data_IF_154402965354
#
_entry.id   IF_154402965354
#
_cell.length_a   1.000
_cell.length_b   1.000
_cell.length_c   1.000
_cell.angle_alpha   90.00
_cell.angle_beta   90.00
_cell.angle_gamma   90.00
#
_symmetry.space_group_name_H-M   'P 1'
#
loop_
_entity.id
_entity.type
_entity.pdbx_description
1 polymer ?
#
# COMPACT_ATOMS: atom_id res chain seq x y z
N UNK A 1 -33.14 -15.73 -5.99
CA UNK A 1 -31.71 -15.60 -6.17
C UNK A 1 -31.64 -13.80 -5.49
N UNK A 2 -30.31 -14.19 -4.65
CA UNK A 2 -29.96 -12.54 -4.21
C UNK A 2 -29.39 -12.06 -5.02
N UNK A 3 -29.74 -10.36 -5.50
CA UNK A 3 -29.86 -9.61 -6.39
C UNK A 3 -28.18 -8.91 -6.01
N UNK A 4 -26.95 -9.70 -6.77
CA UNK A 4 -25.59 -9.15 -6.22
C UNK A 4 -25.95 -7.28 -6.64
N UNK A 5 -25.31 -7.20 -5.46
CA UNK A 5 -25.58 -5.57 -5.10
C UNK A 5 -24.31 -4.66 -5.80
N UNK A 6 -23.43 -5.14 -6.60
CA UNK A 6 -22.57 -4.56 -7.95
C UNK A 6 -21.58 -3.97 -7.31
N UNK A 7 -21.18 -4.00 -5.97
CA UNK A 7 -19.87 -3.09 -5.11
C UNK A 7 -18.72 -4.17 -4.87
N UNK A 8 -17.51 -3.79 -5.18
CA UNK A 8 -16.51 -4.90 -4.52
C UNK A 8 -16.78 -5.35 -3.14
N UNK A 9 -16.18 -6.04 -2.63
CA UNK A 9 -15.77 -6.88 -1.48
C UNK A 9 -15.69 -5.84 -0.28
N UNK A 10 -16.88 -5.53 0.71
CA UNK A 10 -16.44 -4.94 1.87
C UNK A 10 -15.73 -5.60 3.20
N UNK A 11 -14.45 -5.50 2.82
CA UNK A 11 -13.02 -5.83 3.84
C UNK A 11 -13.55 -5.58 4.98
N UNK A 12 -14.11 -4.33 5.70
CA UNK A 12 -14.19 -3.77 6.79
C UNK A 12 -15.21 -4.76 7.40
N UNK A 13 -16.06 -5.16 6.78
CA UNK A 13 -17.67 -5.99 7.22
C UNK A 13 -17.61 -7.01 7.60
N UNK A 14 -15.77 -7.74 6.34
CA UNK A 14 -16.01 -9.30 6.85
C UNK A 14 -15.05 -9.22 7.86
N UNK A 15 -13.69 -8.64 7.74
CA UNK A 15 -12.95 -8.22 9.10
C UNK A 15 -13.49 -8.67 10.62
N UNK A 16 -14.99 -7.34 10.54
CA UNK A 16 -15.75 -7.59 11.85
C UNK A 16 -16.54 -9.04 11.76
N UNK A 17 -16.87 -9.13 10.75
CA UNK A 17 -17.86 -10.27 11.16
C UNK A 17 -17.06 -11.75 11.64
N UNK A 18 -15.65 -11.88 10.99
CA UNK A 18 -14.48 -12.61 11.40
C UNK A 18 -14.14 -12.11 12.83
N UNK A 19 -13.87 -11.20 13.41
CA UNK A 19 -13.49 -10.70 15.00
C UNK A 19 -14.84 -11.14 15.64
N UNK A 20 -16.14 -11.14 15.21
CA UNK A 20 -17.42 -11.66 16.22
C UNK A 20 -17.92 -12.75 16.19
N UNK A 21 -16.89 -13.77 15.12
CA UNK A 21 -17.07 -15.11 15.00
C UNK A 21 -16.36 -15.70 16.28
N UNK A 22 -15.00 -15.46 16.43
CA UNK A 22 -13.73 -15.48 17.24
C UNK A 22 -14.32 -15.20 18.63
N UNK A 23 -14.65 -14.19 18.70
CA UNK A 23 -14.69 -13.24 20.18
C UNK A 23 -16.45 -13.17 19.87
N UNK A 24 -17.63 -13.59 20.34
CA UNK A 24 -18.78 -13.20 20.48
C UNK A 24 -18.90 -12.35 21.25
N UNK A 25 -18.49 -12.71 22.67
CA UNK A 25 -18.81 -11.93 23.69
C UNK A 25 -17.37 -10.48 23.93
N UNK A 26 -17.29 -10.24 22.83
CA UNK A 26 -16.76 -8.90 23.02
C UNK A 26 -17.87 -7.74 21.71
N UNK A 27 -18.92 -8.15 21.79
CA UNK A 27 -20.21 -7.67 20.63
C UNK A 27 -21.31 -7.26 21.84
N UNK A 28 -21.37 -5.60 21.05
CA UNK A 28 -22.54 -5.11 22.17
C UNK A 28 -23.18 -3.99 20.95
N UNK A 29 -24.03 -3.96 20.40
CA UNK A 29 -25.36 -3.88 19.86
C UNK A 29 -24.45 -3.23 18.31
N UNK A 30 -23.98 -4.44 18.10
CA UNK A 30 -23.19 -4.29 16.91
C UNK A 30 -21.41 -3.51 17.16
N UNK A 31 -21.43 -2.92 17.66
CA UNK A 31 -19.78 -2.46 17.89
C UNK A 31 -19.11 -3.71 18.80
N UNK A 32 -17.60 -3.21 18.74
CA UNK A 32 -16.68 -4.19 19.23
C UNK A 32 -16.17 -3.54 20.21
N UNK A 33 -16.17 -4.04 21.58
CA UNK A 33 -15.64 -3.51 22.83
C UNK A 33 -14.17 -3.81 23.27
N UNK A 34 -13.56 -3.36 22.82
CA UNK A 34 -11.92 -3.21 22.94
C UNK A 34 -11.34 -3.41 24.23
N UNK A 35 -12.09 -2.79 25.30
CA UNK A 35 -11.87 -3.39 26.83
C UNK A 35 -12.14 -4.72 27.42
N UNK A 36 -13.28 -5.12 26.58
CA UNK A 36 -13.74 -6.77 26.96
C UNK A 36 -12.54 -7.61 25.95
N UNK A 37 -11.99 -7.25 25.10
CA UNK A 37 -11.44 -7.95 23.86
C UNK A 37 -9.65 -8.16 24.76
N UNK A 38 -9.47 -7.28 25.41
CA UNK A 38 -8.34 -7.25 26.03
C UNK A 38 -8.28 -7.66 26.98
N UNK A 39 -9.10 -7.73 28.06
CA UNK A 39 -9.49 -8.54 29.00
C UNK A 39 -9.11 -10.29 28.45
N UNK A 40 -10.01 -10.55 27.23
CA UNK A 40 -9.85 -11.71 27.16
C UNK A 40 -8.37 -12.33 26.46
N UNK A 41 -7.45 -11.24 26.24
CA UNK A 41 -6.17 -12.06 25.60
C UNK A 41 -5.47 -11.36 26.75
N UNK A 42 -5.46 -11.02 27.92
CA UNK A 42 -4.81 -10.73 28.82
C UNK A 42 -3.26 -10.35 28.69
N UNK A 43 -2.15 -11.46 28.64
CA UNK A 43 -0.97 -10.93 28.78
C UNK A 43 -0.63 -10.63 27.31
N UNK A 44 -1.39 -10.90 26.02
CA UNK A 44 -0.87 -10.85 24.56
C UNK A 44 -1.71 -9.67 24.32
N UNK A 45 -2.12 -8.70 25.21
CA UNK A 45 -2.26 -7.89 24.89
C UNK A 45 -1.40 -6.28 25.06
N UNK A 46 -0.68 -5.96 24.26
CA UNK A 46 0.31 -4.66 24.16
C UNK A 46 -0.11 -3.43 24.96
N UNK A 47 -0.41 -2.81 26.20
CA UNK A 47 -0.52 -1.65 26.59
C UNK A 47 0.56 -1.00 26.76
N UNK A 48 1.92 -0.79 26.09
CA UNK A 48 3.33 0.14 26.63
C UNK A 48 2.59 1.17 25.76
N UNK A 49 2.81 2.55 26.16
CA UNK A 49 2.58 3.52 24.97
C UNK A 49 3.81 3.93 24.91
N UNK A 50 4.88 3.75 24.76
CA UNK A 50 6.40 3.99 24.23
C UNK A 50 6.37 2.93 22.93
N UNK A 51 5.42 3.14 22.01
CA UNK A 51 6.21 2.37 21.22
C UNK A 51 6.29 2.72 20.02
N UNK A 52 7.23 1.93 19.16
CA UNK A 52 7.64 2.75 17.24
C UNK A 52 6.28 2.37 16.88
N UNK A 53 6.06 3.80 16.35
CA UNK A 53 4.48 3.78 15.18
C UNK A 53 5.08 4.63 14.01
N UNK A 54 5.37 4.41 13.08
CA UNK A 54 5.76 4.88 12.02
C UNK A 54 4.20 5.82 11.14
N UNK A 55 4.23 6.94 11.21
CA UNK A 55 3.16 7.45 11.01
C UNK A 55 3.38 9.04 10.07
N UNK A 56 2.96 9.37 9.16
CA UNK A 56 2.60 11.06 8.33
C UNK A 56 1.10 10.92 8.15
N UNK A 57 1.33 12.50 7.24
CA UNK A 57 0.09 13.02 7.30
C UNK A 57 -0.80 12.42 5.87
N UNK A 58 -1.91 11.66 6.11
CA UNK A 58 -2.67 11.10 5.54
C UNK A 58 -3.00 9.69 5.45
N UNK A 59 -2.06 9.31 6.65
CA UNK A 59 -2.26 7.85 7.03
C UNK A 59 -3.76 7.04 7.46
N UNK A 60 -3.89 7.70 8.28
CA UNK A 60 -5.36 7.65 8.37
C UNK A 60 -6.66 7.39 7.59
N UNK A 61 -6.58 8.62 6.03
CA UNK A 61 -6.95 8.05 4.90
C UNK A 61 -6.88 7.18 4.26
N UNK A 62 -5.41 7.27 4.11
CA UNK A 62 -5.59 6.17 3.02
C UNK A 62 -5.87 4.80 3.46
N UNK A 63 -5.59 4.61 4.77
CA UNK A 63 -6.44 3.02 5.50
C UNK A 63 -7.65 2.89 5.27
N UNK A 64 -8.88 4.33 5.53
CA UNK A 64 -10.02 4.07 5.09
C UNK A 64 -10.10 3.78 3.76
N UNK A 65 -9.44 4.60 2.74
CA UNK A 65 -9.37 4.34 1.10
C UNK A 65 -9.09 2.62 0.75
N UNK A 66 -8.35 2.46 1.59
CA UNK A 66 -8.16 0.76 1.14
C UNK A 66 -9.28 -0.10 1.66
N UNK A 67 -10.23 0.45 2.67
CA UNK A 67 -11.68 -0.52 3.34
C UNK A 67 -12.58 -0.55 2.26
N UNK A 68 -12.54 0.97 1.67
CA UNK A 68 -13.89 1.71 0.67
C UNK A 68 -14.04 0.76 -0.40
N UNK A 69 -15.67 0.05 -0.36
CA UNK A 69 -15.81 -0.79 -1.65
C UNK A 69 -15.88 0.28 -2.81
N UNK A 70 -15.33 -0.27 -4.12
CA UNK A 70 -15.07 0.50 -5.47
C UNK A 70 -16.95 -0.08 -5.35
N UNK A 71 -17.55 0.97 -6.39
CA UNK A 71 -19.30 0.74 -6.97
C UNK A 71 -18.66 0.49 -8.63
N UNK A 72 -17.33 0.42 -8.98
CA UNK A 72 -17.01 -0.08 -10.68
C UNK A 72 -17.31 -1.62 -10.72
N UNK A 73 -16.97 -1.79 -12.32
CA UNK A 73 -17.09 -2.96 -12.70
C UNK A 73 -16.23 -3.09 -13.48
N UNK A 74 -15.58 -4.22 -13.97
CA UNK A 74 -14.15 -4.99 -15.13
C UNK A 74 -15.52 -5.24 -16.13
N UNK A 75 -14.92 -4.57 -17.32
CA UNK A 75 -15.45 -4.88 -18.43
C UNK A 75 -14.95 -5.35 -19.67
N UNK A 76 -15.55 -6.91 -20.01
CA UNK A 76 -14.48 -7.41 -20.69
C UNK A 76 -14.58 -6.19 -22.26
N UNK A 77 -13.35 -6.76 -22.79
CA UNK A 77 -12.58 -5.96 -24.39
C UNK A 77 -11.95 -7.33 -25.22
N UNK A 78 -13.18 -7.83 -26.58
CA UNK A 78 -13.00 -9.08 -26.45
C UNK A 78 -12.32 -8.08 -28.21
N UNK A 79 -13.16 -7.00 -28.67
CA UNK A 79 -12.26 -6.19 -29.95
C UNK A 79 -10.76 -5.99 -29.65
N UNK A 80 -10.27 -5.88 -28.52
CA UNK A 80 -8.54 -5.62 -28.65
C UNK A 80 -7.91 -6.58 -27.52
N UNK A 81 -9.26 -7.91 -27.50
CA UNK A 81 -8.11 -9.06 -27.11
C UNK A 81 -7.36 -9.60 -27.59
N UNK A 82 -5.86 -10.47 -27.58
CA UNK A 82 -5.82 -11.66 -28.50
C UNK A 82 -6.19 -12.77 -28.00
N UNK A 83 -6.37 -13.84 -28.88
CA UNK A 83 -6.62 -15.44 -28.15
C UNK A 83 -7.93 -15.11 -27.29
N UNK A 84 -9.07 -14.00 -27.59
CA UNK A 84 -9.62 -14.33 -26.16
C UNK A 84 -10.53 -15.65 -25.85
N UNK A 85 -10.42 -16.57 -26.42
CA UNK A 85 -11.15 -17.65 -25.90
C UNK A 85 -10.38 -18.76 -25.66
N UNK A 86 -8.85 -18.95 -25.56
CA UNK A 86 -8.21 -19.81 -25.53
C UNK A 86 -7.14 -18.95 -23.99
N UNK A 87 -6.69 -17.46 -23.97
CA UNK A 87 -5.65 -17.58 -23.26
C UNK A 87 -6.59 -17.54 -21.51
N UNK A 88 -5.78 -17.32 -21.06
CA UNK A 88 -6.00 -17.37 -19.23
C UNK A 88 -4.73 -16.39 -18.95
N UNK A 89 -4.59 -15.24 -19.61
CA UNK A 89 -4.06 -14.17 -19.23
C UNK A 89 -4.81 -13.18 -18.72
N UNK A 90 -4.92 -12.27 -18.13
CA UNK A 90 -6.03 -11.04 -17.66
C UNK A 90 -4.83 -9.85 -18.29
N UNK A 91 -5.20 -8.94 -18.79
CA UNK A 91 -4.70 -7.55 -19.14
C UNK A 91 -5.57 -6.65 -18.38
N UNK A 92 -5.43 -5.87 -17.56
CA UNK A 92 -6.68 -5.00 -16.79
C UNK A 92 -6.18 -3.23 -17.06
N UNK A 93 -6.74 -2.39 -17.38
CA UNK A 93 -6.96 -1.17 -17.96
C UNK A 93 -7.48 -0.73 -16.76
N UNK A 94 -7.01 0.65 -16.54
CA UNK A 94 -7.71 1.31 -15.25
C UNK A 94 -6.85 1.72 -14.47
N UNK A 95 -7.54 2.47 -13.57
CA UNK A 95 -6.94 3.02 -12.08
C UNK A 95 -6.83 1.74 -10.74
N UNK A 96 -5.40 1.74 -10.87
CA UNK A 96 -5.21 0.42 -10.03
C UNK A 96 -5.52 0.09 -8.84
N UNK A 97 -5.93 1.36 -8.32
CA UNK A 97 -6.25 1.14 -6.80
C UNK A 97 -8.35 0.71 -6.73
N UNK A 98 -8.84 0.66 -7.59
CA UNK A 98 -10.02 0.22 -8.19
C UNK A 98 -10.02 -1.17 -8.43
N UNK A 99 -9.10 -1.11 -9.37
CA UNK A 99 -8.91 -2.53 -9.96
C UNK A 99 -8.71 -3.96 -8.93
N UNK A 100 -7.73 -2.86 -7.72
CA UNK A 100 -7.02 -3.92 -6.63
C UNK A 100 -8.47 -4.23 -6.30
N UNK A 101 -9.16 -3.25 -5.66
CA UNK A 101 -10.72 -3.02 -4.90
C UNK A 101 -11.58 -4.44 -5.63
N UNK A 102 -11.88 -4.21 -6.76
CA UNK A 102 -12.63 -5.26 -7.44
C UNK A 102 -12.38 -6.84 -7.44
N UNK A 103 -10.91 -6.87 -7.85
CA UNK A 103 -10.28 -8.21 -7.36
C UNK A 103 -10.44 -9.06 -5.88
N UNK A 104 -10.82 -8.15 -5.35
CA UNK A 104 -11.00 -9.02 -3.93
C UNK A 104 -12.18 -9.73 -4.21
N UNK A 105 -12.99 -9.94 -4.90
CA UNK A 105 -14.13 -10.64 -4.91
C UNK A 105 -14.12 -11.46 -5.49
N UNK A 106 -12.86 -11.55 -6.36
CA UNK A 106 -12.79 -12.96 -7.31
C UNK A 106 -11.11 -13.86 -6.73
N UNK A 107 -10.33 -13.17 -6.28
CA UNK A 107 -8.93 -13.50 -6.46
C UNK A 107 -8.41 -12.99 -4.98
N UNK A 108 -9.21 -13.17 -3.62
CA UNK A 108 -8.94 -12.93 -2.51
C UNK A 108 -7.69 -14.08 -1.68
N UNK A 109 -6.89 -14.07 -1.44
CA UNK A 109 -6.22 -15.08 -1.48
C UNK A 109 -5.90 -15.83 -2.33
N UNK A 110 -5.84 -15.82 -3.23
CA UNK A 110 -5.22 -16.97 -4.59
C UNK A 110 -4.25 -16.44 -5.24
N UNK A 111 -3.44 -15.91 -5.45
CA UNK A 111 -2.84 -15.00 -5.91
C UNK A 111 -0.80 -15.16 -4.93
N UNK A 112 -0.54 -16.55 -6.06
CA UNK A 112 0.59 -16.86 -5.65
C UNK A 112 2.18 -15.93 -5.33
N UNK A 113 1.99 -14.96 -6.73
CA UNK A 113 3.26 -14.11 -6.61
C UNK A 113 2.42 -12.80 -7.14
N UNK A 114 3.14 -11.17 -6.81
CA UNK A 114 2.77 -10.29 -6.70
C UNK A 114 3.83 -9.37 -7.15
N UNK A 115 4.26 -9.11 -8.42
CA UNK A 115 5.27 -8.34 -8.51
C UNK A 115 5.11 -6.63 -8.57
N UNK A 116 5.53 -5.84 -8.33
CA UNK A 116 5.21 -4.02 -8.02
C UNK A 116 6.76 -3.03 -8.42
N UNK A 117 6.43 -2.62 -9.80
CA UNK A 117 7.25 -1.40 -9.87
C UNK A 117 7.13 0.05 -10.24
N UNK A 118 6.93 0.55 -8.72
CA UNK A 118 6.65 1.41 -8.15
C UNK A 118 7.30 3.02 -8.83
N UNK A 119 6.59 4.03 -8.33
CA UNK A 119 7.43 5.41 -9.16
C UNK A 119 7.94 5.34 -8.10
N UNK A 120 9.58 5.60 -8.50
CA UNK A 120 10.65 5.41 -7.43
C UNK A 120 10.55 6.87 -6.72
N UNK A 121 9.77 7.81 -6.88
CA UNK A 121 9.83 9.19 -6.81
C UNK A 121 11.08 10.09 -6.99
N UNK A 122 11.01 10.57 -8.14
CA UNK A 122 12.66 11.15 -8.33
C UNK A 122 12.30 11.99 -8.83
N UNK A 123 11.13 12.97 -8.55
CA UNK A 123 10.96 14.29 -8.52
C UNK A 123 10.06 14.90 -9.86
N UNK A 124 10.15 13.37 -11.10
CA UNK A 124 9.89 13.37 -12.30
C UNK A 124 8.38 12.56 -12.51
N UNK A 125 8.94 12.14 -11.66
CA UNK A 125 7.58 10.77 -11.74
C UNK A 125 6.33 10.88 -11.30
N UNK A 126 5.47 9.97 -12.44
CA UNK A 126 3.42 10.15 -12.05
C UNK A 126 3.71 9.47 -10.61
N UNK A 127 3.08 10.14 -9.64
CA UNK A 127 2.74 9.76 -8.36
C UNK A 127 0.98 10.18 -8.64
N UNK A 128 0.37 9.29 -8.79
CA UNK A 128 -0.95 8.72 -9.22
C UNK A 128 -2.05 9.62 -7.74
N UNK A 129 -2.26 10.81 -8.33
CA UNK A 129 -3.24 11.37 -7.07
C UNK A 129 -4.38 10.64 -6.93
N UNK A 130 -4.76 9.87 -6.54
CA UNK A 130 -5.75 9.40 -5.80
C UNK A 130 -6.69 10.52 -5.26
N UNK A 131 -7.95 10.57 -5.76
CA UNK A 131 -8.95 11.62 -5.49
C UNK A 131 -8.81 12.15 -4.07
N UNK A 132 -7.35 12.68 -3.11
CA UNK A 132 -7.41 13.28 -2.58
C UNK A 132 -7.42 14.70 -2.63
N UNK A 133 -8.94 15.39 -2.52
CA UNK A 133 -9.67 16.60 -2.29
C UNK A 133 -8.96 17.65 -1.87
N UNK A 134 -7.93 17.43 -1.14
CA UNK A 134 -6.64 18.65 -0.90
C UNK A 134 -6.44 18.65 -2.14
N UNK A 135 -6.09 19.98 -2.72
CA UNK A 135 -5.64 20.65 -3.41
C UNK A 135 -4.35 21.01 -2.80
N UNK A 136 -3.38 21.22 -3.81
CA UNK A 136 -1.89 21.30 -3.39
C UNK A 136 -2.04 22.30 -2.32
N UNK A 137 -3.10 23.46 -2.62
CA UNK A 137 -3.21 24.92 -1.95
C UNK A 137 -3.47 24.22 -0.96
N UNK A 138 -4.27 23.50 -0.35
CA UNK A 138 -4.93 23.27 1.02
C UNK A 138 -4.22 22.51 2.00
N UNK A 139 -3.32 21.55 1.27
CA UNK A 139 -1.65 21.35 1.90
C UNK A 139 -1.24 22.33 2.42
N UNK A 140 -0.86 23.02 1.52
CA UNK A 140 0.38 24.33 1.88
C UNK A 140 -0.20 25.29 3.01
N UNK A 141 -1.61 25.30 3.00
CA UNK A 141 -2.18 26.30 3.62
C UNK A 141 -2.08 25.24 5.43
N UNK A 142 -2.43 24.21 5.35
CA UNK A 142 -2.60 23.54 6.86
C UNK A 142 -1.24 23.35 7.18
N UNK A 143 -0.41 23.38 6.54
CA UNK A 143 1.59 23.05 6.65
C UNK A 143 2.04 24.19 7.42
N UNK A 144 1.30 25.53 6.57
CA UNK A 144 2.20 26.96 6.74
C UNK A 144 2.45 27.31 6.41
N UNK A 145 2.87 26.64 4.37
CA UNK A 145 3.93 26.74 3.66
C UNK A 145 3.28 28.21 2.96
N UNK A 146 1.94 28.64 2.52
CA UNK A 146 1.55 29.85 2.30
C UNK A 146 0.69 30.16 2.78
N UNK A 147 0.46 31.87 2.84
CA UNK A 147 -0.41 32.41 3.43
C UNK A 147 -2.25 32.53 3.06
N UNK A 148 -2.55 33.22 3.48
CA UNK A 148 -4.21 33.09 2.93
C UNK A 148 -4.16 33.68 1.37
N UNK A 149 -3.09 35.02 1.26
CA UNK A 149 -2.99 35.39 0.09
C UNK A 149 -1.94 34.99 -0.85
N UNK A 150 -1.64 33.70 -1.00
CA UNK A 150 -1.06 32.43 -1.76
C UNK A 150 0.35 32.89 -1.55
N UNK A 151 0.73 33.46 -1.04
CA UNK A 151 2.20 33.85 -0.50
C UNK A 151 3.32 32.49 -0.33
N UNK A 152 4.20 32.35 -0.45
CA UNK A 152 4.80 30.94 0.09
C UNK A 152 5.52 31.58 1.56
N UNK A 153 5.25 31.16 2.72
CA UNK A 153 5.58 31.45 3.61
C UNK A 153 7.36 30.98 3.99
N UNK A 154 7.92 30.37 3.45
CA UNK A 154 9.19 28.97 3.22
C UNK A 154 9.57 29.51 1.92
N UNK A 155 10.87 29.28 1.85
CA UNK A 155 11.79 28.98 0.32
C UNK A 155 12.09 27.94 0.30
N UNK A 156 11.54 26.89 0.92
CA UNK A 156 11.44 25.10 1.25
C UNK A 156 10.84 24.77 1.30
N UNK A 157 9.37 25.12 0.08
CA UNK A 157 8.16 24.65 0.11
C UNK A 157 7.82 23.56 -0.85
N UNK A 158 9.20 23.08 -0.75
CA UNK A 158 9.09 21.23 -1.91
C UNK A 158 9.97 20.65 -0.78
N UNK A 159 10.06 21.06 0.46
CA UNK A 159 10.81 20.07 1.57
C UNK A 159 10.15 18.59 1.67
N UNK A 160 10.99 17.77 1.69
CA UNK A 160 11.43 16.16 1.68
C UNK A 160 9.92 15.75 2.32
N UNK A 161 9.22 16.37 3.34
CA UNK A 161 8.19 15.09 3.77
C UNK A 161 6.75 15.16 3.46
N UNK A 162 6.98 16.32 2.52
CA UNK A 162 5.46 16.71 1.28
C UNK A 162 5.86 15.48 0.06
N UNK A 163 6.61 15.10 -0.10
CA UNK A 163 7.25 14.37 -1.09
C UNK A 163 6.76 12.95 -0.81
N UNK A 164 7.20 12.36 -0.13
CA UNK A 164 7.64 10.88 0.81
C UNK A 164 5.80 10.58 1.15
N UNK A 165 5.47 11.76 1.80
CA UNK A 165 3.88 11.78 2.24
C UNK A 165 3.10 11.22 1.22
N UNK A 166 3.57 12.22 -0.14
CA UNK A 166 2.47 11.43 -1.15
C UNK A 166 2.33 10.21 -1.69
N UNK A 167 3.97 9.95 -1.68
CA UNK A 167 4.36 8.55 -2.38
C UNK A 167 3.85 7.36 -1.23
N UNK A 168 4.24 7.77 0.05
CA UNK A 168 2.84 6.77 1.38
C UNK A 168 1.34 6.91 0.96
N UNK A 169 0.70 8.01 0.97
CA UNK A 169 -0.51 7.82 0.62
C UNK A 169 -0.82 7.23 -0.39
N UNK A 170 -0.11 7.03 -1.65
CA UNK A 170 -0.16 6.36 -2.82
C UNK A 170 -0.45 4.75 -2.52
N UNK A 171 1.09 4.58 -1.66
CA UNK A 171 1.63 2.96 -1.85
C UNK A 171 0.38 2.17 -0.89
N UNK A 172 0.29 2.40 0.38
CA UNK A 172 -0.04 2.07 1.34
C UNK A 172 -1.41 1.18 0.98
N UNK A 173 -2.55 1.72 0.72
CA UNK A 173 -4.08 1.62 0.17
C UNK A 173 -3.31 0.01 -0.85
N UNK A 174 -2.64 0.09 -1.61
CA UNK A 174 -2.02 -0.91 -2.69
C UNK A 174 -1.70 -1.91 -2.32
N UNK A 175 -0.82 -1.48 -1.39
CA UNK A 175 -0.04 -2.76 -0.48
C UNK A 175 -0.87 -3.60 0.14
N UNK A 176 -1.82 -2.72 1.04
CA UNK A 176 -3.21 -3.55 1.82
C UNK A 176 -3.76 -4.13 1.02
N UNK A 177 -4.30 -4.00 0.04
CA UNK A 177 -5.35 -4.85 -0.60
C UNK A 177 -4.58 -5.59 -1.72
N UNK A 178 -2.90 -5.44 -1.86
CA UNK A 178 -2.31 -6.68 -2.43
C UNK A 178 -2.02 -7.79 -1.66
N UNK A 179 -1.72 -7.66 -0.61
CA UNK A 179 -1.66 -8.61 0.64
C UNK A 179 -2.96 -9.65 0.56
N UNK A 180 -4.06 -8.82 0.34
CA UNK A 180 -5.25 -9.74 0.71
C UNK A 180 -5.60 -10.74 -0.23
N UNK A 181 -4.86 -10.25 -1.96
CA UNK A 181 -4.98 -11.06 -2.52
C UNK A 181 -4.20 -12.37 -2.13
N UNK A 182 -2.67 -11.88 -1.82
CA UNK A 182 -1.88 -12.91 -2.32
C UNK A 182 -2.83 -14.65 -1.19
N UNK A 183 -2.01 -15.44 -1.59
CA UNK A 183 -2.35 -16.67 -0.73
C UNK A 183 -1.59 -17.00 0.80
N UNK A 184 -1.56 -18.00 1.71
CA UNK A 184 -1.00 -17.99 3.07
C UNK A 184 0.45 -17.64 2.43
N UNK A 185 0.92 -18.58 1.39
CA UNK A 185 2.30 -18.45 1.38
C UNK A 185 2.83 -17.77 -0.03
N UNK A 186 1.73 -16.95 -0.69
CA UNK A 186 2.54 -16.12 -1.18
C UNK A 186 3.30 -14.81 -1.08
N UNK A 187 4.29 -14.77 -2.35
CA UNK A 187 5.20 -13.33 -1.91
C UNK A 187 5.18 -12.16 -2.81
N UNK A 188 5.65 -11.47 -2.62
CA UNK A 188 5.50 -10.08 -2.91
C UNK A 188 6.97 -9.42 -3.48
N UNK A 189 7.28 -8.82 -4.71
CA UNK A 189 8.13 -8.63 -5.06
C UNK A 189 7.89 -6.98 -5.01
N UNK A 190 8.98 -5.72 -4.52
CA UNK A 190 8.73 -4.45 -4.85
C UNK A 190 10.16 -3.88 -5.30
N UNK A 191 10.20 -3.31 -6.51
CA UNK A 191 11.48 -2.60 -7.27
C UNK A 191 11.18 -1.56 -6.27
N UNK A 192 12.65 -0.45 -6.17
CA UNK A 192 12.76 0.70 -5.18
C UNK A 192 14.09 1.08 -5.57
N UNK A 193 14.39 2.46 -5.42
CA UNK A 193 15.43 2.85 -5.44
C UNK A 193 15.84 3.62 -3.97
N UNK A 194 17.31 3.92 -3.65
CA UNK A 194 17.53 4.82 -2.58
C UNK A 194 16.50 5.42 -1.63
N UNK A 195 15.64 6.14 -2.95
CA UNK A 195 14.87 7.56 -2.36
C UNK A 195 13.84 6.82 -1.45
N UNK A 196 13.38 5.86 -1.59
CA UNK A 196 11.92 5.58 -1.00
C UNK A 196 12.24 3.92 -0.57
N UNK A 197 13.28 3.59 -0.58
CA UNK A 197 13.39 2.10 0.27
C UNK A 197 13.03 2.32 1.57
N UNK A 198 13.83 3.08 2.35
CA UNK A 198 12.98 3.05 3.74
C UNK A 198 12.20 3.53 4.42
N UNK A 199 11.22 3.84 3.41
CA UNK A 199 9.77 4.06 3.90
C UNK A 199 9.12 2.70 2.96
N UNK A 200 9.23 2.16 1.86
CA UNK A 200 8.76 1.07 1.49
C UNK A 200 9.19 0.21 2.98
N UNK A 201 10.30 0.01 2.84
CA UNK A 201 10.45 -1.15 4.01
C UNK A 201 9.83 -1.03 5.47
N UNK A 202 9.43 0.49 5.69
CA UNK A 202 8.54 0.64 7.10
C UNK A 202 6.69 0.36 7.07
N UNK A 203 6.50 0.70 5.84
CA UNK A 203 4.79 0.31 5.40
C UNK A 203 5.07 -0.97 4.92
N UNK A 204 5.88 -1.84 4.10
CA UNK A 204 5.99 -3.62 4.08
C UNK A 204 5.52 -3.91 5.42
N UNK A 205 6.46 -3.46 6.27
CA UNK A 205 6.85 -4.26 7.84
C UNK A 205 5.15 -4.10 8.46
N UNK A 206 4.38 -2.90 8.13
CA UNK A 206 3.15 -2.61 8.77
C UNK A 206 2.33 -3.53 8.29
N UNK A 207 2.23 -3.59 6.61
CA UNK A 207 1.18 -4.37 6.01
C UNK A 207 1.29 -5.77 6.11
N UNK A 208 2.60 -6.19 6.29
CA UNK A 208 3.04 -7.85 5.75
C UNK A 208 3.23 -8.33 7.13
N UNK A 209 3.62 -7.63 8.39
CA UNK A 209 4.61 -7.78 9.70
C UNK A 209 6.06 -8.14 9.10
N UNK A 210 6.43 -7.63 9.87
CA UNK A 210 8.16 -7.43 10.16
C UNK A 210 9.04 -8.83 10.05
N UNK A 211 8.25 -9.72 10.74
CA UNK A 211 8.39 -11.28 10.58
C UNK A 211 8.92 -12.30 8.99
N UNK A 212 7.74 -11.52 8.35
CA UNK A 212 7.33 -12.17 6.99
C UNK A 212 8.64 -11.69 5.83
N UNK A 213 9.31 -10.59 6.20
CA UNK A 213 10.49 -9.70 5.91
C UNK A 213 10.93 -11.21 5.35
N UNK A 214 11.47 -11.11 3.51
CA UNK A 214 12.38 -12.27 3.40
C UNK A 214 13.55 -12.21 2.96
N UNK A 215 14.14 -10.52 2.66
CA UNK A 215 15.19 -10.20 2.24
C UNK A 215 15.26 -8.82 0.92
N UNK A 216 15.95 -8.58 0.63
CA UNK A 216 16.59 -7.35 -0.28
C UNK A 216 17.82 -7.70 -1.44
N UNK A 217 16.68 -7.99 -3.00
CA UNK A 217 17.71 -8.38 -4.36
C UNK A 217 18.54 -7.12 -4.49
N UNK A 218 19.78 -7.24 -4.44
CA UNK A 218 20.12 -5.95 -5.13
C UNK A 218 20.23 -6.07 -6.61
N UNK A 219 20.37 -4.98 -7.26
CA UNK A 219 20.48 -5.20 -8.99
C UNK A 219 20.97 -4.18 -9.22
N UNK A 220 22.49 -4.31 -9.91
CA UNK A 220 22.75 -3.56 -10.30
C UNK A 220 22.81 -3.14 -11.56
N UNK A 221 22.72 -1.75 -12.03
CA UNK A 221 22.13 -0.90 -12.75
C UNK A 221 23.25 -0.31 -13.65
N UNK A 222 24.36 0.01 -13.30
CA UNK A 222 25.42 0.44 -14.42
C UNK A 222 27.09 -0.11 -13.62
N UNK A 223 27.33 -0.71 -14.29
CA UNK A 223 29.11 -0.97 -14.59
C UNK A 223 29.36 0.58 -14.45
N UNK A 224 29.37 1.27 -15.07
CA UNK A 224 30.63 2.44 -15.55
C UNK A 224 29.83 4.21 -14.52
N UNK A 225 31.01 4.45 -14.48
CA UNK A 225 30.23 6.03 -13.67
C UNK A 225 29.88 6.97 -15.00
N UNK A 226 28.81 7.89 -14.56
CA UNK A 226 28.23 9.15 -15.66
C UNK A 226 29.13 9.90 -15.60
N UNK A 227 29.71 11.00 -16.47
CA UNK A 227 30.70 11.47 -16.61
C UNK A 227 29.88 12.98 -16.89
N UNK A 228 29.10 13.13 -15.76
CA UNK A 228 28.28 14.80 -15.94
C UNK A 228 28.59 15.66 -14.93
N UNK A 229 28.47 16.98 -15.02
CA UNK A 229 29.02 17.84 -14.39
C UNK A 229 28.73 17.58 -13.12
N UNK A 230 27.09 17.50 -12.85
CA UNK A 230 26.50 17.38 -11.24
C UNK A 230 27.34 16.10 -10.22
N UNK A 231 27.91 15.17 -11.25
CA UNK A 231 28.17 13.66 -10.76
C UNK A 231 29.91 14.07 -9.96
N UNK A 232 30.38 15.20 -10.20
CA UNK A 232 31.52 15.11 -9.13
C UNK A 232 31.41 15.35 -8.05
N UNK A 233 29.90 15.76 -7.30
CA UNK A 233 30.59 16.25 -5.91
C UNK A 233 29.36 15.01 -5.25
N UNK A 234 28.91 14.12 -5.73
CA UNK A 234 27.86 13.15 -5.41
C UNK A 234 28.09 11.60 -5.72
N UNK A 235 28.11 11.00 -4.05
CA UNK A 235 28.03 9.23 -4.90
C UNK A 235 26.77 8.53 -5.96
N UNK A 236 27.47 8.30 -7.03
CA UNK A 236 26.57 7.45 -7.81
C UNK A 236 25.49 6.40 -7.57
N UNK A 237 24.62 6.02 -7.13
CA UNK A 237 23.78 4.81 -7.15
C UNK A 237 23.66 3.99 -8.45
N UNK A 238 24.51 3.24 -8.35
CA UNK A 238 24.76 1.62 -8.93
C UNK A 238 23.43 1.21 -9.69
N UNK A 239 22.89 0.50 -8.05
CA UNK A 239 21.64 -0.29 -7.48
C UNK A 239 20.85 0.02 -7.46
N UNK A 240 19.67 -0.72 -7.75
CA UNK A 240 18.05 -0.57 -7.07
C UNK A 240 18.07 -1.71 -6.31
N UNK A 241 17.21 -1.98 -5.85
CA UNK A 241 16.17 -2.60 -4.81
C UNK A 241 15.52 -3.75 -5.44
N UNK A 242 15.19 -4.88 -5.17
CA UNK A 242 14.14 -5.15 -4.95
C UNK A 242 13.46 -6.31 -3.82
N UNK A 243 12.53 -5.45 -3.24
CA UNK A 243 12.01 -5.85 -1.38
C UNK A 243 11.25 -6.96 -1.83
N UNK A 244 11.80 -8.12 -0.49
CA UNK A 244 10.79 -9.32 -0.96
C UNK A 244 9.92 -9.36 0.60
N UNK A 245 8.77 -9.85 0.62
CA UNK A 245 7.98 -10.18 1.69
C UNK A 245 6.78 -11.36 1.64
N UNK A 246 7.03 -12.50 1.96
CA UNK A 246 5.63 -13.21 2.34
C UNK A 246 4.65 -12.40 2.51
N UNK A 247 3.30 -13.35 2.50
CA UNK A 247 1.96 -12.71 3.34
C UNK A 247 2.24 -13.73 4.64
N UNK A 248 2.87 -15.27 5.00
CA UNK A 248 3.11 -15.64 5.84
C UNK A 248 3.95 -16.70 5.88
N UNK A 249 4.61 -16.72 6.94
CA UNK A 249 5.15 -17.67 7.32
C UNK A 249 5.61 -18.75 8.61
N UNK A 250 5.37 -19.91 7.67
CA UNK A 250 5.59 -21.31 8.30
C UNK A 250 6.64 -21.13 9.36
N UNK A 251 6.92 -22.32 9.91
CA UNK A 251 7.94 -22.39 10.64
C UNK A 251 8.42 -24.05 10.16
N UNK A 252 9.75 -23.64 9.38
CA UNK A 252 10.25 -24.32 8.58
C UNK A 252 10.41 -24.36 7.17
N UNK A 253 9.52 -23.11 6.34
CA UNK A 253 9.42 -23.10 5.23
C UNK A 253 11.11 -22.36 4.89
N UNK A 254 11.39 -23.42 3.61
CA UNK A 254 12.55 -22.57 2.85
C UNK A 254 12.43 -21.41 1.50
N UNK A 255 12.41 -20.41 1.23
CA UNK A 255 12.16 -19.86 0.05
C UNK A 255 13.30 -19.30 -0.54
#
# INVERSE_FOLDING_TARGET
>A
MNKMDGKSKDLLKENIKQLKQLFPEVCCEDKIDFDKLKQILGEYVEDDKERYNFTWNGKGRSLRLSQTPSPGTLRPCKEESKDWDSTQNLYIEGDNLEVLKLLQKSYYGKIKMIYIDPPYNTGNDFIYKDDFTQSIESYKKITGQVDEAKNRTTTNSESFGRYHTNWLNMMYPRLRLARNLLENEGIVFISIDDREFTNLKKICDECFGESNFLGVITWTKRTKPINSGVAKYQLQSKIEYVVVYCKGKNSGDTY
#
